data_IF_732591934377
#
_entry.id   IF_732591934377
#
_cell.length_a   1.000
_cell.length_b   1.000
_cell.length_c   1.000
_cell.angle_alpha   90.00
_cell.angle_beta   90.00
_cell.angle_gamma   90.00
#
_symmetry.space_group_name_H-M   'P 1'
#
loop_
_entity.id
_entity.type
_entity.pdbx_description
1 polymer ?
#
# COMPACT_ATOMS: atom_id res chain seq x y z
N UNK A 1 10.59 -8.23 -20.81
CA UNK A 1 9.22 -8.47 -20.44
C UNK A 1 9.00 -7.09 -20.08
N UNK A 2 7.94 -6.39 -20.13
CA UNK A 2 7.53 -4.63 -19.24
C UNK A 2 7.50 -4.84 -18.08
N UNK A 3 8.03 -4.49 -17.11
CA UNK A 3 8.14 -4.49 -15.77
C UNK A 3 6.29 -4.24 -15.29
N UNK A 4 5.94 -4.69 -14.29
CA UNK A 4 4.99 -4.46 -14.20
C UNK A 4 4.93 -4.04 -12.92
N UNK A 5 3.31 -2.98 -12.69
CA UNK A 5 3.80 -2.56 -11.02
C UNK A 5 2.25 -2.46 -10.04
N UNK A 6 1.81 -2.49 -9.35
CA UNK A 6 0.72 -2.89 -8.45
C UNK A 6 0.33 -1.70 -6.80
N UNK A 7 -0.41 -1.22 -6.76
CA UNK A 7 -0.86 -0.97 -5.58
C UNK A 7 -1.12 -1.86 -5.05
N UNK A 8 -0.58 -2.06 -3.29
CA UNK A 8 -1.21 -3.20 -2.61
C UNK A 8 -1.03 -3.01 -0.73
N UNK A 9 -2.09 -3.32 -0.63
CA UNK A 9 -2.90 -2.94 0.81
C UNK A 9 -2.41 -4.18 1.43
N UNK A 10 -1.58 -3.86 2.99
CA UNK A 10 -1.27 -4.86 3.94
C UNK A 10 -2.03 -4.55 5.07
N UNK A 11 -2.41 -5.38 5.78
CA UNK A 11 -2.74 -5.74 7.18
C UNK A 11 -1.66 -5.97 8.02
N UNK A 12 -1.33 -4.32 9.13
CA UNK A 12 0.18 -5.05 9.92
C UNK A 12 -0.98 -5.57 11.10
N UNK A 13 -1.05 -6.66 11.38
CA UNK A 13 -1.44 -7.39 12.42
C UNK A 13 0.37 -7.33 13.47
N UNK A 14 0.03 -6.84 14.64
CA UNK A 14 1.04 -7.03 15.79
C UNK A 14 1.48 -8.48 15.82
N UNK A 15 2.33 -8.41 16.10
CA UNK A 15 3.06 -9.99 16.37
C UNK A 15 2.97 -10.41 17.76
N UNK A 16 2.82 -12.13 17.27
CA UNK A 16 3.61 -12.70 18.34
C UNK A 16 4.90 -13.49 18.11
N UNK A 17 5.91 -13.58 18.84
CA UNK A 17 7.46 -13.33 19.14
C UNK A 17 8.41 -13.47 18.00
N UNK A 18 7.95 -13.94 17.27
CA UNK A 18 9.09 -14.75 15.76
C UNK A 18 8.87 -13.97 14.45
N UNK A 19 7.42 -13.72 14.47
CA UNK A 19 7.48 -13.06 12.73
C UNK A 19 6.20 -12.12 12.41
N UNK A 20 6.99 -11.11 11.55
CA UNK A 20 5.98 -10.08 11.38
C UNK A 20 5.01 -10.39 10.13
N UNK A 21 3.57 -10.28 10.22
CA UNK A 21 2.89 -10.77 9.61
C UNK A 21 1.82 -9.45 9.17
N UNK A 22 1.89 -9.70 7.61
CA UNK A 22 1.23 -8.85 7.06
C UNK A 22 0.22 -9.93 6.22
N UNK A 23 -0.97 -9.62 5.98
CA UNK A 23 -1.76 -9.78 5.37
C UNK A 23 -2.33 -9.01 3.68
N UNK A 24 -2.32 -9.55 2.78
CA UNK A 24 -2.83 -8.75 1.25
C UNK A 24 -4.26 -9.08 1.55
N UNK A 25 -4.36 -7.23 1.88
CA UNK A 25 -5.99 -7.01 1.89
C UNK A 25 -6.28 -7.02 0.43
N UNK A 26 -6.02 -5.81 -0.57
CA UNK A 26 -6.39 -5.81 -1.69
C UNK A 26 -4.85 -5.37 -2.22
N UNK A 27 -5.14 -5.55 -3.71
CA UNK A 27 -3.76 -5.34 -4.92
C UNK A 27 -4.62 -5.04 -6.01
N UNK A 28 -4.60 -4.12 -6.50
CA UNK A 28 -4.94 -3.18 -8.00
C UNK A 28 -3.37 -3.18 -8.83
N UNK A 29 -3.12 -3.80 -10.02
CA UNK A 29 -2.31 -3.16 -10.93
C UNK A 29 -2.50 -2.44 -11.58
N UNK A 30 -0.99 -1.29 -11.73
CA UNK A 30 -1.41 0.21 -12.28
C UNK A 30 -0.43 0.10 -13.62
N UNK A 31 -0.43 1.13 -14.88
CA UNK A 31 0.05 1.37 -15.53
C UNK A 31 0.81 2.69 -15.61
N UNK A 32 2.39 2.43 -15.32
CA UNK A 32 2.97 4.14 -15.00
C UNK A 32 2.91 4.51 -16.61
N UNK A 33 2.60 4.29 -17.47
CA UNK A 33 2.67 4.78 -19.03
C UNK A 33 1.49 5.58 -19.30
N UNK A 34 0.31 5.00 -18.18
CA UNK A 34 -0.66 6.30 -18.26
C UNK A 34 -0.75 7.80 -17.46
N UNK A 35 0.18 7.40 -16.40
CA UNK A 35 -0.08 8.48 -15.61
C UNK A 35 1.41 8.91 -14.87
N UNK A 36 2.49 8.14 -15.14
CA UNK A 36 3.74 8.39 -14.45
C UNK A 36 3.70 7.78 -12.93
N UNK A 37 4.84 7.13 -12.66
CA UNK A 37 5.28 6.68 -11.09
C UNK A 37 5.20 7.95 -9.97
N UNK A 38 5.16 9.42 -10.40
CA UNK A 38 4.97 10.42 -9.21
C UNK A 38 3.62 10.86 -9.48
N UNK A 39 2.72 10.43 -10.14
CA UNK A 39 1.06 10.92 -9.99
C UNK A 39 1.08 9.08 -9.04
N UNK A 40 1.39 8.17 -9.38
CA UNK A 40 0.77 7.02 -8.85
C UNK A 40 1.16 6.91 -7.11
N UNK A 41 2.18 7.54 -6.85
CA UNK A 41 2.61 7.91 -5.64
C UNK A 41 1.95 8.78 -4.74
N UNK A 42 1.13 9.52 -5.87
CA UNK A 42 0.57 10.69 -4.69
C UNK A 42 -0.83 10.20 -4.81
N UNK A 43 -1.14 9.06 -5.94
CA UNK A 43 -2.76 8.54 -5.41
C UNK A 43 -2.54 7.68 -4.65
N UNK A 44 -1.42 6.83 -4.19
CA UNK A 44 -1.53 5.78 -3.22
C UNK A 44 -2.48 6.02 -2.02
N UNK A 45 -2.22 7.01 -1.13
CA UNK A 45 -3.09 7.19 0.31
C UNK A 45 -4.71 7.43 -0.77
N UNK A 46 -5.06 7.79 -1.64
CA UNK A 46 -6.55 8.12 -1.66
C UNK A 46 -6.99 6.75 -1.98
N UNK A 47 -6.07 6.15 -3.00
CA UNK A 47 -6.55 4.49 -3.23
C UNK A 47 -7.32 3.76 -2.06
N UNK A 48 -5.84 3.68 -1.06
CA UNK A 48 -6.19 2.82 0.10
C UNK A 48 -6.90 3.13 0.78
N UNK A 49 -7.58 4.58 1.05
CA UNK A 49 -8.57 5.07 1.99
C UNK A 49 -9.93 4.49 1.80
N UNK A 50 -9.90 4.44 -0.07
CA UNK A 50 -11.12 4.04 -0.49
C UNK A 50 -11.78 2.84 -0.64
N UNK A 51 -10.86 1.89 -0.50
CA UNK A 51 -10.63 0.51 -0.07
C UNK A 51 -11.29 0.25 1.20
N UNK A 52 -10.48 0.20 2.09
CA UNK A 52 -10.69 0.23 3.63
C UNK A 52 -12.17 0.58 3.93
N UNK A 53 -12.38 2.24 3.31
CA UNK A 53 -13.70 2.55 3.63
C UNK A 53 -14.46 1.89 3.07
N UNK A 54 -14.69 0.97 1.62
CA UNK A 54 -15.38 0.46 1.30
C UNK A 54 -15.29 -1.33 1.56
N UNK A 55 -14.26 -1.42 2.49
CA UNK A 55 -14.48 -3.09 3.20
C UNK A 55 -14.55 -2.60 4.32
N UNK A 56 -15.35 -2.19 4.88
CA UNK A 56 -15.52 -1.67 5.86
C UNK A 56 -14.35 -2.48 7.10
N UNK A 57 -13.22 -1.95 6.93
CA UNK A 57 -11.78 -2.54 7.43
C UNK A 57 -12.12 -2.15 9.21
N UNK A 58 -11.18 -3.21 9.87
CA UNK A 58 -10.66 -3.70 10.97
C UNK A 58 -10.14 -2.11 11.35
N UNK A 59 -10.89 -1.92 13.01
CA UNK A 59 -9.42 -1.21 13.42
C UNK A 59 -8.15 -1.64 13.05
N UNK A 60 -7.05 -1.00 13.35
CA UNK A 60 -5.74 -1.67 12.92
C UNK A 60 -4.67 -0.65 12.23
N UNK A 61 -3.93 -0.93 11.68
CA UNK A 61 -2.97 -0.62 11.05
C UNK A 61 -2.42 -1.26 9.65
N UNK A 62 -2.41 -0.32 8.67
CA UNK A 62 -1.98 -0.30 7.31
C UNK A 62 -0.94 0.21 6.63
N UNK A 63 -0.22 -1.00 5.85
CA UNK A 63 0.67 0.21 4.48
C UNK A 63 -0.40 -0.28 3.59
N UNK A 64 0.19 1.04 2.58
CA UNK A 64 -0.29 1.09 1.27
C UNK A 64 1.07 1.05 0.14
N UNK A 65 1.37 0.30 -0.41
CA UNK A 65 2.87 0.15 -1.10
C UNK A 65 2.54 0.71 -2.86
N UNK A 66 3.49 0.94 -3.53
CA UNK A 66 3.56 0.92 -4.43
C UNK A 66 4.50 0.43 -4.65
N UNK A 67 4.91 -0.61 -5.66
CA UNK A 67 5.51 -1.81 -5.82
C UNK A 67 5.83 -1.95 -7.40
N UNK A 68 6.75 -2.80 -7.80
CA UNK A 68 6.88 -3.57 -8.57
C UNK A 68 6.52 -5.27 -8.35
N UNK A 69 5.50 -5.64 -9.39
CA UNK A 69 5.24 -7.03 -8.97
C UNK A 69 6.16 -8.34 -9.85
N UNK A 70 6.31 -9.20 -9.75
CA UNK A 70 6.73 -10.35 -10.04
C UNK A 70 6.11 -11.22 -10.98
N UNK A 71 6.53 -12.50 -11.90
CA UNK A 71 5.84 -13.12 -12.21
C UNK A 71 4.90 -13.93 -11.80
N UNK A 72 4.55 -13.87 -10.42
CA UNK A 72 3.48 -14.40 -9.59
C UNK A 72 2.77 -13.60 -9.06
N UNK A 73 2.43 -12.31 -9.81
CA UNK A 73 1.71 -11.18 -9.28
C UNK A 73 2.15 -10.40 -7.48
N UNK A 74 2.95 -11.31 -7.44
CA UNK A 74 3.22 -10.91 -5.59
C UNK A 74 4.36 -9.70 -5.86
N UNK A 75 4.36 -8.40 -4.66
CA UNK A 75 5.11 -7.31 -4.67
C UNK A 75 6.44 -8.20 -4.27
N UNK A 76 7.62 -7.46 -5.44
CA UNK A 76 8.77 -7.71 -5.45
C UNK A 76 9.68 -6.01 -4.91
N UNK A 77 9.90 -5.32 -5.41
CA UNK A 77 10.22 -3.85 -5.37
C UNK A 77 9.58 -2.72 -4.75
N UNK A 78 9.63 -2.47 -3.58
CA UNK A 78 8.96 -1.33 -3.18
C UNK A 78 9.47 0.00 -3.96
N UNK A 79 8.37 0.91 -3.94
CA UNK A 79 8.68 2.31 -5.02
C UNK A 79 8.79 3.25 -3.69
N UNK A 80 6.98 3.39 -3.07
CA UNK A 80 6.66 4.18 -2.72
C UNK A 80 5.90 3.57 -1.46
N UNK A 81 5.87 3.67 -0.17
CA UNK A 81 4.42 3.76 1.01
C UNK A 81 4.40 4.38 1.92
N UNK A 82 2.95 4.38 2.65
CA UNK A 82 2.02 4.96 3.50
C UNK A 82 1.69 4.53 4.38
N UNK A 83 2.19 4.41 5.84
CA UNK A 83 1.32 3.66 6.51
C UNK A 83 0.00 5.01 6.83
N UNK A 84 -1.18 3.33 7.55
CA UNK A 84 -2.25 4.05 7.24
C UNK A 84 -3.27 3.65 8.78
N UNK A 85 -3.21 4.55 9.56
CA UNK A 85 -3.96 3.79 10.83
C UNK A 85 -5.44 4.36 11.21
N UNK A 86 -6.24 3.55 11.28
CA UNK A 86 -7.70 3.06 11.04
C UNK A 86 -8.39 3.13 13.14
N UNK A 87 -8.26 3.99 13.64
CA UNK A 87 -9.12 4.01 14.75
C UNK A 87 -10.60 4.36 15.30
N UNK A 88 -11.63 4.17 14.03
CA UNK A 88 -12.79 4.23 14.24
C UNK A 88 -13.42 3.53 12.48
N UNK A 89 -14.33 3.94 12.76
CA UNK A 89 -15.56 3.82 11.15
C UNK A 89 -14.96 4.91 10.15
N UNK A 90 -14.90 6.03 10.79
CA UNK A 90 -14.71 7.36 9.84
C UNK A 90 -12.97 7.77 10.09
N UNK A 91 -12.20 7.43 11.10
CA UNK A 91 -10.64 7.88 11.45
C UNK A 91 -9.73 7.64 11.51
N UNK A 92 -9.43 7.90 10.21
CA UNK A 92 -7.63 7.64 9.51
C UNK A 92 -7.02 8.45 9.45
N UNK A 93 -5.46 7.78 9.81
CA UNK A 93 -4.64 9.09 9.96
C UNK A 93 -3.55 8.51 9.06
N UNK A 94 -2.86 9.25 7.80
CA UNK A 94 -1.77 8.77 7.12
C UNK A 94 -0.75 9.52 7.15
N UNK A 95 0.36 8.50 7.18
CA UNK A 95 1.92 8.61 7.34
C UNK A 95 2.52 8.72 6.35
N UNK A 96 3.30 9.57 5.42
CA UNK A 96 4.47 9.17 4.52
C UNK A 96 5.39 8.00 5.34
N UNK A 97 5.67 6.96 4.52
CA UNK A 97 6.83 5.80 4.75
C UNK A 97 8.22 6.84 5.63
N UNK A 98 8.55 6.95 6.94
CA UNK A 98 9.48 8.04 7.45
C UNK A 98 11.29 7.32 6.30
N UNK A 99 10.74 6.31 6.09
CA UNK A 99 11.90 5.69 4.94
C UNK A 99 12.12 6.19 3.75
N UNK A 100 10.82 6.72 3.18
CA UNK A 100 10.98 6.80 1.52
C UNK A 100 11.13 8.35 0.68
N UNK A 101 12.62 8.22 1.07
CA UNK A 101 13.15 9.45 -0.35
C UNK A 101 12.93 9.40 -1.32
N UNK A 102 12.17 9.57 -2.24
CA UNK A 102 11.76 9.77 -3.84
C UNK A 102 13.36 11.03 -3.80
N UNK A 103 14.05 10.31 -4.17
CA UNK A 103 15.15 10.66 -4.72
C UNK A 103 14.68 10.67 -6.17
N UNK A 104 14.02 11.98 -6.99
CA UNK A 104 13.57 11.89 -8.39
C UNK A 104 15.40 12.32 -9.26
#
# INVERSE_FOLDING_TARGET
MSTRYGFTLFDLRKQDLNRAYYEIVHQLEVDPAEFGLEVLAKRLSAWAMEVLRAEDAQLGMYSAELSTLDDQDEPDKYLYAVTICQNGSDQVVTWPDPRGFLKV
#
